data_IF_214832022137
#
_entry.id   IF_214832022137
#
_cell.length_a   1.000
_cell.length_b   1.000
_cell.length_c   1.000
_cell.angle_alpha   90.00
_cell.angle_beta   90.00
_cell.angle_gamma   90.00
#
_symmetry.space_group_name_H-M   'P 1'
#
loop_
_entity.id
_entity.type
_entity.pdbx_description
1 polymer ?
#
# COMPACT_ATOMS: atom_id res chain seq x y z
N UNK A 1 36.38 43.90 14.15
CA UNK A 1 36.28 42.87 13.37
C UNK A 1 35.03 41.66 14.29
N UNK A 2 34.03 41.85 13.66
CA UNK A 2 33.11 40.52 13.80
C UNK A 2 33.68 39.66 13.38
N UNK A 3 34.05 38.07 13.41
CA UNK A 3 33.52 36.91 12.93
C UNK A 3 32.08 36.84 12.27
N UNK A 4 31.53 36.55 11.94
CA UNK A 4 30.42 35.88 10.97
C UNK A 4 30.32 34.64 10.89
N UNK A 5 30.36 33.66 11.93
CA UNK A 5 30.47 31.92 12.14
C UNK A 5 29.18 31.95 11.09
N UNK A 6 29.78 31.75 9.51
CA UNK A 6 29.26 30.52 8.63
C UNK A 6 29.63 29.60 9.75
N UNK A 7 28.97 28.36 8.47
CA UNK A 7 28.72 27.27 8.87
C UNK A 7 27.65 26.39 9.86
N UNK A 8 26.56 26.08 9.75
CA UNK A 8 26.60 24.44 9.36
C UNK A 8 24.82 24.28 8.95
N UNK A 9 24.49 24.93 7.85
CA UNK A 9 23.32 24.59 7.30
C UNK A 9 23.39 23.13 6.93
N UNK A 10 23.78 22.03 7.78
CA UNK A 10 23.88 20.28 6.80
C UNK A 10 22.57 20.47 6.58
N UNK A 11 22.37 20.30 4.91
CA UNK A 11 21.23 19.75 3.89
C UNK A 11 20.85 18.67 5.06
N UNK A 12 19.21 18.65 5.43
CA UNK A 12 18.58 17.78 6.06
C UNK A 12 17.98 17.12 4.52
N UNK A 13 18.93 16.49 3.76
CA UNK A 13 17.76 15.92 2.34
C UNK A 13 17.41 14.58 2.76
N UNK A 14 16.82 14.76 3.96
CA UNK A 14 15.71 13.30 4.11
C UNK A 14 14.85 13.29 3.50
N UNK A 15 15.14 12.63 2.20
CA UNK A 15 13.79 12.56 1.27
C UNK A 15 12.88 12.26 1.82
N UNK A 16 11.54 12.88 1.80
CA UNK A 16 10.55 12.59 2.32
C UNK A 16 9.54 11.90 1.71
N UNK A 17 9.71 11.25 0.89
CA UNK A 17 9.13 10.43 -0.34
C UNK A 17 8.50 8.78 0.17
N UNK A 18 8.06 8.56 1.25
CA UNK A 18 7.79 7.49 2.19
C UNK A 18 7.10 7.96 3.27
N UNK A 19 6.23 9.60 3.26
CA UNK A 19 5.17 9.50 4.33
C UNK A 19 4.09 8.42 4.54
N UNK A 20 3.90 7.55 4.84
CA UNK A 20 2.69 7.06 5.44
C UNK A 20 1.75 7.66 5.19
N UNK A 21 0.44 7.47 4.17
CA UNK A 21 -0.60 8.27 3.88
C UNK A 21 -1.82 7.75 5.34
N UNK A 22 -2.07 8.34 6.29
CA UNK A 22 -2.95 8.22 7.22
C UNK A 22 -3.73 7.89 7.24
N UNK A 23 -4.85 8.40 5.53
CA UNK A 23 -6.36 8.30 5.45
C UNK A 23 -6.09 6.93 4.50
N UNK A 24 -5.53 6.30 4.54
CA UNK A 24 -5.32 5.11 3.88
C UNK A 24 -5.75 3.73 4.78
N UNK A 25 -7.29 3.59 4.27
CA UNK A 25 -7.23 2.22 5.51
C UNK A 25 -7.40 1.00 4.74
N UNK A 26 -6.54 -0.09 4.77
CA UNK A 26 -6.41 -1.24 3.91
C UNK A 26 -7.40 -1.85 4.32
N UNK A 27 -7.62 -2.84 3.15
CA UNK A 27 -8.55 -4.12 3.22
C UNK A 27 -8.29 -5.63 2.53
N UNK A 28 -8.89 -6.43 2.95
CA UNK A 28 -8.45 -7.79 2.48
C UNK A 28 -9.68 -8.57 2.25
N UNK A 29 -9.55 -8.89 0.86
CA UNK A 29 -10.51 -9.87 0.66
C UNK A 29 -10.14 -10.78 -0.36
N UNK A 30 -10.22 -12.35 0.74
CA UNK A 30 -9.89 -13.40 -0.66
C UNK A 30 -8.38 -13.44 -0.62
N UNK A 31 -7.27 -13.15 0.60
CA UNK A 31 -6.25 -12.87 0.43
C UNK A 31 -5.40 -11.73 -0.22
N UNK A 32 -6.28 -11.09 -1.25
CA UNK A 32 -6.05 -9.66 -1.58
C UNK A 32 -6.04 -8.53 -1.21
N UNK A 33 -5.28 -7.68 -1.04
CA UNK A 33 -5.22 -6.44 -0.80
C UNK A 33 -6.03 -5.53 -1.87
N UNK A 34 -6.75 -4.53 -0.79
CA UNK A 34 -7.94 -3.17 -1.08
C UNK A 34 -7.51 -2.34 -0.29
N UNK A 35 -8.31 -1.27 -0.57
CA UNK A 35 -8.69 -0.17 0.33
C UNK A 35 -10.04 -0.24 0.83
N UNK A 36 -10.60 0.31 2.11
CA UNK A 36 -12.20 0.41 2.26
C UNK A 36 -12.63 1.34 1.43
N UNK A 37 -12.06 2.34 1.05
CA UNK A 37 -12.69 3.05 -0.49
C UNK A 37 -12.91 2.22 -2.05
N UNK A 38 -11.74 1.52 -1.92
CA UNK A 38 -12.22 0.55 -3.39
C UNK A 38 -14.02 -0.46 -2.96
N UNK A 39 -14.00 -0.87 -1.81
CA UNK A 39 -15.11 -1.76 -1.63
C UNK A 39 -16.22 -0.77 -1.25
N UNK A 40 -16.00 0.23 -0.65
CA UNK A 40 -17.50 1.58 -0.68
C UNK A 40 -17.84 1.74 -2.14
N UNK A 41 -17.12 1.78 -2.97
CA UNK A 41 -17.70 1.77 -4.25
C UNK A 41 -18.44 0.50 -4.91
N UNK A 42 -18.28 -0.61 -4.56
CA UNK A 42 -18.60 -1.99 -4.73
C UNK A 42 -19.48 -2.39 -3.05
N UNK A 43 -20.20 -1.80 -2.67
CA UNK A 43 -21.34 -2.39 -1.95
C UNK A 43 -21.76 -3.27 -2.36
N UNK A 44 -22.23 -3.58 -3.31
CA UNK A 44 -23.43 -4.62 -3.96
C UNK A 44 -22.70 -5.94 -3.84
N UNK A 45 -21.47 -6.36 -4.06
CA UNK A 45 -21.05 -7.47 -3.65
C UNK A 45 -20.60 -7.55 -2.62
N UNK A 46 -20.58 -7.21 -1.50
CA UNK A 46 -19.75 -7.30 0.05
C UNK A 46 -20.76 -7.99 0.68
N UNK A 47 -20.29 -9.36 1.07
CA UNK A 47 -21.49 -10.34 2.03
C UNK A 47 -21.08 -10.00 3.40
N UNK A 48 -20.02 -9.70 3.69
CA UNK A 48 -20.03 -9.21 5.39
C UNK A 48 -18.66 -8.49 5.59
N UNK A 49 -18.33 -7.42 7.00
CA UNK A 49 -16.89 -7.11 6.68
C UNK A 49 -16.69 -7.11 8.30
N UNK A 50 -15.75 -7.41 8.69
CA UNK A 50 -15.24 -7.57 9.86
C UNK A 50 -14.12 -6.59 9.67
N UNK A 51 -13.97 -5.58 11.07
CA UNK A 51 -12.87 -4.48 11.70
C UNK A 51 -11.94 -5.05 12.62
N UNK A 52 -10.80 -4.97 12.21
CA UNK A 52 -9.63 -5.64 13.06
C UNK A 52 -9.18 -3.97 13.48
N UNK A 53 -9.18 -3.31 14.59
CA UNK A 53 -8.30 -2.16 15.31
C UNK A 53 -7.23 -2.77 15.40
N UNK A 54 -6.20 -3.49 15.97
CA UNK A 54 -4.60 -3.51 15.71
C UNK A 54 -4.25 -5.09 15.31
N UNK A 55 -3.30 -4.93 15.21
CA UNK A 55 -2.83 -6.47 14.60
C UNK A 55 -3.14 -7.63 15.64
N UNK A 56 -2.93 -7.24 17.01
CA UNK A 56 -3.06 -8.13 18.29
C UNK A 56 -4.57 -9.10 17.68
N UNK A 57 -5.30 -8.33 17.40
CA UNK A 57 -6.75 -9.05 17.03
C UNK A 57 -6.44 -9.32 15.78
N UNK A 58 -5.53 -9.99 14.95
CA UNK A 58 -5.57 -10.52 14.06
C UNK A 58 -5.81 -11.82 13.81
N UNK A 59 -6.22 -12.67 13.02
CA UNK A 59 -6.90 -13.67 12.65
C UNK A 59 -5.29 -14.33 12.01
N UNK A 60 -5.26 -15.48 11.97
CA UNK A 60 -3.93 -16.27 12.05
C UNK A 60 -3.96 -16.26 10.26
N UNK A 61 -5.18 -16.12 8.98
CA UNK A 61 -4.95 -15.73 7.73
C UNK A 61 -4.61 -14.37 7.76
N UNK A 62 -4.68 -13.44 8.35
CA UNK A 62 -4.32 -12.47 8.14
C UNK A 62 -2.72 -11.50 9.19
N UNK A 63 -2.57 -12.38 9.75
CA UNK A 63 -1.31 -11.95 10.23
C UNK A 63 -0.16 -11.60 9.40
N UNK A 64 0.12 -12.20 8.36
CA UNK A 64 0.87 -11.61 6.92
C UNK A 64 0.96 -10.25 6.76
N UNK A 65 -0.44 -9.84 6.91
CA UNK A 65 -0.39 -7.93 6.48
C UNK A 65 -0.70 -7.10 8.13
N UNK A 66 0.02 -7.50 8.78
CA UNK A 66 0.23 -6.72 10.25
C UNK A 66 0.77 -5.75 10.79
N UNK A 67 1.45 -5.54 9.34
CA UNK A 67 2.31 -4.38 8.81
C UNK A 67 1.50 -2.98 8.14
N UNK A 68 0.27 -3.29 7.58
CA UNK A 68 -0.84 -2.26 7.12
C UNK A 68 -2.02 -2.44 8.00
N UNK A 69 -1.47 -2.28 9.55
CA UNK A 69 -2.46 -2.43 9.99
C UNK A 69 -2.38 -1.17 11.38
N UNK A 70 -1.59 0.11 10.82
CA UNK A 70 -1.28 0.79 11.60
C UNK A 70 -2.72 1.98 11.98
N UNK A 71 -3.92 1.67 11.31
CA UNK A 71 -5.08 2.55 11.20
C UNK A 71 -6.14 1.21 10.97
N UNK A 72 -5.74 0.16 11.47
CA UNK A 72 -6.81 -1.23 11.70
C UNK A 72 -6.96 -2.24 10.18
N UNK A 73 -7.64 -2.94 10.22
CA UNK A 73 -7.70 -3.79 8.68
C UNK A 73 -8.84 -3.76 8.64
N UNK A 74 -9.75 -3.79 7.51
CA UNK A 74 -10.56 -4.48 7.21
C UNK A 74 -11.12 -5.80 6.51
N UNK A 75 -11.37 -6.75 7.01
CA UNK A 75 -11.71 -8.05 6.43
C UNK A 75 -13.41 -8.02 5.72
N UNK A 76 -13.56 -8.22 3.98
CA UNK A 76 -14.75 -8.40 3.55
C UNK A 76 -14.43 -9.76 3.36
N UNK A 77 -15.63 -10.06 3.26
CA UNK A 77 -16.51 -11.34 2.44
C UNK A 77 -17.11 -10.98 1.56
N UNK A 78 -16.92 -11.23 0.60
CA UNK A 78 -17.59 -10.96 -0.98
C UNK A 78 -18.85 -11.93 -1.06
N UNK A 79 -19.58 -11.61 -1.88
CA UNK A 79 -21.15 -12.59 -2.25
C UNK A 79 -20.66 -13.72 -3.01
N UNK A 80 -20.82 -14.92 -3.27
CA UNK A 80 -20.33 -15.80 -4.21
C UNK A 80 -20.52 -15.35 -5.57
N UNK A 81 -19.69 -15.66 -6.54
CA UNK A 81 -20.06 -15.30 -8.06
C UNK A 81 -18.74 -14.05 -8.05
N UNK A 82 -18.66 -13.62 -7.03
CA UNK A 82 -17.58 -12.02 -7.11
C UNK A 82 -16.34 -12.59 -6.47
N UNK A 83 -15.38 -13.33 -6.16
CA UNK A 83 -14.59 -13.72 -5.43
C UNK A 83 -13.71 -13.76 -6.79
N UNK A 84 -13.51 -13.49 -8.07
CA UNK A 84 -12.49 -13.11 -9.21
C UNK A 84 -12.41 -11.63 -9.69
N UNK A 85 -12.39 -10.86 -8.82
CA UNK A 85 -11.81 -9.24 -9.24
C UNK A 85 -10.78 -9.42 -9.80
N UNK A 86 -10.65 -8.05 -10.37
CA UNK A 86 -9.18 -8.12 -10.94
C UNK A 86 -8.02 -8.15 -10.05
N UNK A 87 -6.70 -8.31 -10.20
CA UNK A 87 -6.17 -8.44 -9.07
C UNK A 87 -4.52 -8.94 -9.62
N UNK A 88 -3.51 -8.16 -9.45
CA UNK A 88 -2.06 -8.32 -9.91
C UNK A 88 -1.03 -8.13 -8.69
N UNK A 89 -0.45 -9.49 -8.78
CA UNK A 89 0.25 -9.53 -7.96
C UNK A 89 1.64 -8.57 -7.85
N UNK A 90 2.42 -7.82 -7.29
CA UNK A 90 2.97 -6.78 -7.11
C UNK A 90 4.55 -6.92 -7.56
N UNK A 91 4.65 -8.04 -7.86
CA UNK A 91 6.23 -8.75 -8.84
C UNK A 91 5.62 -8.22 -10.31
N UNK A 92 4.44 -9.04 -10.46
CA UNK A 92 3.94 -8.59 -11.99
C UNK A 92 4.22 -7.24 -12.36
N UNK A 93 3.56 -6.61 -11.44
CA UNK A 93 3.56 -4.89 -11.87
C UNK A 93 4.85 -4.30 -11.71
N UNK A 94 6.08 -5.05 -10.91
CA UNK A 94 7.21 -4.42 -11.04
C UNK A 94 8.04 -5.20 -12.04
N UNK A 95 7.39 -6.39 -12.46
CA UNK A 95 8.09 -6.91 -14.06
C UNK A 95 7.46 -5.89 -15.34
N UNK A 96 5.96 -5.23 -15.28
CA UNK A 96 5.51 -4.32 -16.20
C UNK A 96 6.25 -3.07 -16.57
N UNK A 97 6.68 -2.44 -15.40
CA UNK A 97 7.84 -1.60 -15.14
C UNK A 97 9.81 -1.57 -15.37
N UNK A 98 9.60 -2.70 -15.85
CA UNK A 98 11.19 -3.52 -16.33
C UNK A 98 11.73 -3.16 -14.84
N UNK A 99 11.44 -3.50 -13.31
CA UNK A 99 11.88 -3.30 -11.90
C UNK A 99 12.25 -4.70 -11.93
N UNK A 100 12.62 -5.30 -10.72
CA UNK A 100 13.35 -6.44 -10.37
C UNK A 100 12.08 -7.01 -9.40
N UNK A 101 11.41 -8.22 -9.31
CA UNK A 101 10.45 -9.06 -9.27
C UNK A 101 10.05 -8.87 -7.51
N UNK A 102 11.23 -9.00 -7.08
CA UNK A 102 11.26 -8.81 -5.72
C UNK A 102 11.60 -7.50 -4.93
N UNK A 103 12.08 -6.46 -5.78
CA UNK A 103 11.75 -5.29 -4.93
C UNK A 103 10.50 -4.37 -4.62
N UNK A 104 11.18 -4.32 -3.49
CA UNK A 104 9.69 -3.42 -2.38
C UNK A 104 8.60 -2.41 -3.63
N UNK A 105 7.37 -2.70 -3.26
CA UNK A 105 6.59 -1.39 -3.78
C UNK A 105 6.15 -0.73 -2.61
N UNK A 106 5.84 0.86 -2.75
CA UNK A 106 5.38 1.57 -1.79
C UNK A 106 3.85 1.75 -2.00
N UNK A 107 3.14 1.87 -1.38
CA UNK A 107 1.46 1.86 -1.62
C UNK A 107 0.79 2.79 -0.63
N UNK A 108 0.86 4.10 -1.08
CA UNK A 108 0.28 4.78 -0.34
C UNK A 108 1.32 5.32 0.74
N UNK A 109 2.65 5.13 0.18
CA UNK A 109 3.70 5.42 1.22
C UNK A 109 3.88 3.97 2.44
N UNK A 110 3.28 2.95 2.17
CA UNK A 110 3.32 1.81 3.04
C UNK A 110 3.98 0.99 2.30
N UNK A 111 5.40 0.35 2.66
CA UNK A 111 6.25 -0.64 2.13
C UNK A 111 5.63 -2.03 2.15
N UNK A 112 5.53 -2.57 0.60
CA UNK A 112 5.25 -3.60 0.38
C UNK A 112 6.57 -4.55 0.31
N UNK A 113 7.53 -5.37 1.11
CA UNK A 113 8.68 -5.90 0.97
C UNK A 113 8.10 -7.40 0.24
N UNK A 114 7.09 -8.34 0.22
CA UNK A 114 6.14 -9.22 -0.05
C UNK A 114 6.15 -8.69 -1.23
N UNK A 115 6.29 -9.11 -2.73
CA UNK A 115 5.85 -8.74 -3.72
C UNK A 115 5.08 -9.90 -4.10
N UNK A 116 5.56 -10.99 -4.27
CA UNK A 116 4.12 -12.33 -4.08
C UNK A 116 2.58 -11.74 -3.77
N UNK A 117 2.49 -10.44 -2.33
CA UNK A 117 1.45 -9.70 -2.26
C UNK A 117 0.14 -10.03 -3.48
N UNK A 118 -0.84 -10.48 -3.25
CA UNK A 118 -2.36 -9.93 -4.57
C UNK A 118 -2.82 -8.61 -4.24
N UNK A 119 -2.92 -7.57 -4.70
CA UNK A 119 -3.92 -6.10 -4.90
C UNK A 119 -4.74 -6.30 -5.90
N UNK A 120 -5.62 -5.61 -5.39
CA UNK A 120 -7.09 -5.42 -6.84
C UNK A 120 -6.83 -4.32 -7.40
N UNK A 121 -6.79 -4.58 -8.68
CA UNK A 121 -6.36 -3.49 -9.74
C UNK A 121 -6.66 -2.20 -10.01
N UNK A 122 -7.95 -2.13 -9.06
CA UNK A 122 -8.64 -1.03 -8.62
C UNK A 122 -8.46 -0.19 -7.77
N UNK A 123 -7.11 -0.47 -6.71
CA UNK A 123 -6.51 0.12 -6.13
C UNK A 123 -5.04 1.51 -6.79
N UNK A 124 -4.81 0.63 -7.96
CA UNK A 124 -3.96 1.12 -8.53
C UNK A 124 -4.04 2.69 -9.18
N UNK A 125 -4.76 3.35 -8.89
CA UNK A 125 -5.14 4.95 -8.91
C UNK A 125 -4.30 5.86 -10.24
N UNK A 126 -3.30 5.74 -9.56
CA UNK A 126 -1.86 6.00 -10.01
C UNK A 126 -0.24 5.37 -9.79
N UNK A 127 0.53 4.66 -10.64
CA UNK A 127 1.77 4.04 -10.43
C UNK A 127 2.99 5.11 -11.52
N UNK A 128 4.07 5.43 -10.34
CA UNK A 128 5.14 5.78 -10.56
C UNK A 128 5.99 4.98 -10.36
N UNK A 129 7.10 5.37 -10.81
CA UNK A 129 8.84 4.58 -10.79
C UNK A 129 9.52 5.76 -10.63
N UNK A 130 9.78 5.56 -9.05
CA UNK A 130 10.86 6.73 -8.02
C UNK A 130 11.75 6.17 -7.85
N UNK A 131 13.08 6.82 -7.60
CA UNK A 131 14.32 6.29 -6.48
C UNK A 131 14.17 6.46 -5.25
N UNK A 132 14.04 5.04 -4.67
CA UNK A 132 14.07 4.66 -3.17
C UNK A 132 15.25 3.94 -2.75
N UNK A 133 15.59 4.75 -1.91
CA UNK A 133 17.04 3.81 -1.51
C UNK A 133 18.26 3.66 -2.43
N UNK A 134 18.56 4.60 -3.42
CA UNK A 134 19.46 4.50 -4.45
C UNK A 134 19.04 3.68 -5.59
N UNK A 135 17.46 2.44 -5.56
CA UNK A 135 16.86 1.84 -6.49
C UNK A 135 15.56 2.30 -6.93
N UNK A 136 15.13 2.20 -8.14
CA UNK A 136 13.92 1.69 -8.94
C UNK A 136 12.57 1.66 -7.97
N UNK A 137 12.36 1.56 -7.75
CA UNK A 137 11.14 1.39 -7.00
C UNK A 137 10.04 1.60 -7.39
N UNK A 138 8.37 0.71 -7.36
CA UNK A 138 7.12 1.33 -8.14
C UNK A 138 6.56 1.82 -6.44
N UNK A 139 5.68 3.40 -6.94
CA UNK A 139 5.33 4.27 -6.21
C UNK A 139 3.58 4.10 -6.74
N UNK A 140 2.61 3.43 -6.12
CA UNK A 140 1.54 3.51 -5.99
C UNK A 140 0.41 4.29 -5.61
N UNK A 141 -0.23 5.08 -5.86
CA UNK A 141 -1.27 5.88 -4.93
C UNK A 141 -2.15 5.20 -5.41
N UNK A 142 -3.58 5.18 -4.17
CA UNK A 142 -4.62 4.77 -4.27
C UNK A 142 -6.11 5.22 -4.56
N UNK A 143 -5.69 6.36 -4.09
CA UNK A 143 -7.25 7.61 -4.16
C UNK A 143 -6.20 8.47 -5.65
N UNK A 144 -7.37 9.22 -6.27
CA UNK A 144 -7.50 9.75 -7.24
C UNK A 144 -7.15 10.92 -6.94
N UNK A 145 -5.87 12.07 -7.26
CA UNK A 145 -6.00 13.26 -6.81
C UNK A 145 -7.39 13.82 -7.08
N UNK A 146 -8.04 14.50 -6.72
CA UNK A 146 -9.42 15.42 -6.81
C UNK A 146 -8.60 16.87 -7.94
#
# INVERSE_FOLDING_TARGET
>A
MKKLLYSFLILSSATLFAQKNPATKFAVANDVVGTVDMFNGKKDIIQSMNVYKTSANLPQNLKKFSYLADQGIVEFKLKKGYENLDRITLAQLNEQQNIAKDTPVLIDGYEFTNTGTNVFGDILANVEVKDYNGKKSLFITTTQKK
#
